data_IF_708088225416
#
_entry.id   IF_708088225416
#
_cell.length_a   1.000
_cell.length_b   1.000
_cell.length_c   1.000
_cell.angle_alpha   90.00
_cell.angle_beta   90.00
_cell.angle_gamma   90.00
#
_symmetry.space_group_name_H-M   'P 1'
#
loop_
_entity.id
_entity.type
_entity.pdbx_description
1 polymer ?
#
# COMPACT_ATOMS: atom_id res chain seq x y z
N UNK A 1 -9.17 29.81 5.94
CA UNK A 1 -8.94 29.02 4.80
C UNK A 1 -8.93 27.53 5.45
N UNK A 2 -9.99 26.99 5.97
CA UNK A 2 -10.12 25.45 6.17
C UNK A 2 -9.75 24.46 5.22
N UNK A 3 -8.59 24.18 5.38
CA UNK A 3 -8.06 22.95 4.97
C UNK A 3 -8.83 21.36 5.51
N UNK A 4 -9.60 21.13 4.82
CA UNK A 4 -10.68 19.75 5.07
C UNK A 4 -9.43 19.04 5.32
N UNK A 5 -8.95 18.41 6.28
CA UNK A 5 -8.66 17.45 6.66
C UNK A 5 -8.91 16.19 6.63
N UNK A 6 -9.46 15.86 5.01
CA UNK A 6 -10.12 14.60 4.93
C UNK A 6 -8.41 13.28 5.60
N UNK A 7 -8.27 13.45 6.47
CA UNK A 7 -7.75 12.53 7.44
C UNK A 7 -8.19 11.14 6.87
N UNK A 8 -6.67 10.36 5.87
CA UNK A 8 -6.78 9.46 5.13
C UNK A 8 -6.24 8.50 6.73
N UNK A 9 -6.84 8.16 7.20
CA UNK A 9 -6.04 7.49 8.93
C UNK A 9 -5.42 6.10 8.02
N UNK A 10 -4.00 6.85 7.89
CA UNK A 10 -2.84 6.21 7.74
C UNK A 10 -3.34 4.41 8.66
N UNK A 11 -2.81 3.40 7.75
CA UNK A 11 -2.82 2.23 7.98
C UNK A 11 -1.34 1.88 8.23
N UNK A 12 -0.44 2.65 8.97
CA UNK A 12 1.11 2.53 9.07
C UNK A 12 1.48 2.03 10.75
N UNK A 13 2.26 0.50 11.24
CA UNK A 13 1.75 0.47 12.28
C UNK A 13 3.36 1.80 12.78
N UNK A 14 2.91 2.00 14.37
CA UNK A 14 4.08 2.88 14.75
C UNK A 14 5.25 2.32 15.86
N UNK A 15 4.09 0.53 15.28
CA UNK A 15 4.91 -0.07 16.20
C UNK A 15 5.96 -1.20 15.43
N UNK A 16 6.86 -1.60 15.95
CA UNK A 16 7.64 -2.40 14.89
C UNK A 16 7.30 -3.90 15.90
N UNK A 17 6.60 -4.63 14.55
CA UNK A 17 6.66 -6.24 15.13
C UNK A 17 7.21 -7.25 14.16
N UNK A 18 7.66 -8.23 14.80
CA UNK A 18 8.38 -9.62 14.30
C UNK A 18 7.09 -9.99 12.93
N UNK A 19 7.91 -10.21 12.00
CA UNK A 19 7.35 -11.15 10.88
C UNK A 19 6.41 -12.37 11.64
N UNK A 20 5.09 -12.84 11.23
CA UNK A 20 4.36 -13.91 11.68
C UNK A 20 4.74 -14.71 10.29
N UNK A 21 5.22 -15.97 10.85
CA UNK A 21 5.28 -17.18 9.76
C UNK A 21 3.86 -18.37 9.75
N UNK A 22 3.37 -18.18 8.75
CA UNK A 22 2.50 -19.50 9.04
C UNK A 22 2.54 -20.26 7.81
N UNK A 23 2.24 -21.85 8.50
CA UNK A 23 2.50 -23.16 7.48
C UNK A 23 1.21 -22.76 6.09
N UNK A 24 0.49 -23.78 5.63
CA UNK A 24 -0.98 -23.73 4.38
C UNK A 24 -2.13 -23.32 5.56
N UNK A 25 -2.40 -24.14 6.30
CA UNK A 25 -3.62 -23.92 7.03
C UNK A 25 -3.36 -22.34 8.05
N UNK A 26 -2.59 -22.25 8.36
CA UNK A 26 -2.47 -20.74 9.29
C UNK A 26 -2.39 -19.71 7.94
N UNK A 27 -2.22 -19.86 6.35
CA UNK A 27 -1.89 -19.05 5.23
C UNK A 27 -3.48 -18.42 5.21
N UNK A 28 -4.21 -19.59 5.17
CA UNK A 28 -5.72 -19.69 4.60
C UNK A 28 -6.49 -19.01 5.97
N UNK A 29 -6.57 -19.10 7.00
CA UNK A 29 -7.08 -17.89 7.87
C UNK A 29 -6.36 -16.44 7.88
N UNK A 30 -5.11 -16.26 7.60
CA UNK A 30 -4.45 -15.03 7.48
C UNK A 30 -5.22 -14.38 6.49
N UNK A 31 -4.97 -14.92 5.23
CA UNK A 31 -5.65 -14.73 4.44
C UNK A 31 -7.12 -14.37 4.44
N UNK A 32 -8.08 -15.17 4.87
CA UNK A 32 -9.32 -14.88 5.12
C UNK A 32 -10.15 -13.92 5.63
N UNK A 33 -9.04 -13.80 6.47
CA UNK A 33 -9.01 -12.51 7.72
C UNK A 33 -9.10 -11.17 6.37
N UNK A 34 -8.04 -11.10 5.99
CA UNK A 34 -7.80 -9.87 5.41
C UNK A 34 -8.79 -9.70 4.22
N UNK A 35 -8.76 -11.01 3.38
CA UNK A 35 -10.38 -10.50 2.77
C UNK A 35 -11.47 -10.43 3.19
N UNK A 36 -11.70 -10.48 4.75
CA UNK A 36 -12.78 -10.17 5.01
C UNK A 36 -12.89 -8.51 5.52
N UNK A 37 -11.67 -8.30 6.23
CA UNK A 37 -11.28 -6.68 5.76
C UNK A 37 -11.30 -6.19 5.11
N UNK A 38 -11.12 -6.42 3.56
CA UNK A 38 -11.08 -5.67 2.69
C UNK A 38 -12.49 -5.63 2.34
N UNK A 39 -13.52 -6.24 2.25
CA UNK A 39 -14.94 -6.42 1.89
C UNK A 39 -15.53 -5.51 2.82
N UNK A 40 -15.07 -5.19 4.26
CA UNK A 40 -15.94 -4.59 5.28
C UNK A 40 -15.76 -3.49 4.84
N UNK A 41 -14.60 -2.93 4.22
CA UNK A 41 -13.94 -1.62 4.12
C UNK A 41 -14.47 -1.24 3.06
N UNK A 42 -14.90 -1.81 1.96
CA UNK A 42 -14.94 -1.58 0.94
C UNK A 42 -16.80 -1.26 1.03
N UNK A 43 -17.78 -1.94 1.54
CA UNK A 43 -18.77 -1.84 1.93
C UNK A 43 -18.67 -0.32 2.64
N UNK A 44 -18.32 0.67 3.10
CA UNK A 44 -18.21 1.47 4.47
C UNK A 44 -17.71 2.65 3.06
N UNK A 45 -16.98 2.43 1.98
CA UNK A 45 -16.29 3.83 1.20
C UNK A 45 -16.72 3.63 -0.07
N UNK A 46 -17.79 2.78 -0.89
CA UNK A 46 -18.26 3.08 -2.15
C UNK A 46 -17.46 2.10 -2.96
N UNK A 47 -17.53 2.15 -4.54
CA UNK A 47 -16.63 1.19 -5.23
C UNK A 47 -15.04 1.85 -5.27
N UNK A 48 -14.87 0.89 -5.08
CA UNK A 48 -13.16 1.46 -4.96
C UNK A 48 -12.77 1.23 -6.82
N UNK A 49 -11.59 2.08 -7.02
CA UNK A 49 -11.34 1.38 -8.31
C UNK A 49 -10.03 0.14 -7.97
N UNK A 50 -10.63 -0.76 -8.94
CA UNK A 50 -10.02 -2.34 -8.79
C UNK A 50 -8.38 -2.14 -9.47
N UNK A 51 -7.73 -2.07 -8.20
CA UNK A 51 -6.09 -1.68 -8.47
C UNK A 51 -5.71 -3.45 -8.31
N UNK A 52 -4.81 -4.04 -8.83
CA UNK A 52 -4.29 -5.24 -8.97
C UNK A 52 -3.94 -5.46 -8.13
N UNK A 53 -4.25 -6.37 -6.90
CA UNK A 53 -3.44 -6.83 -5.59
C UNK A 53 -2.31 -7.33 -5.77
N UNK A 54 -1.14 -7.26 -6.02
CA UNK A 54 0.50 -7.12 -5.90
C UNK A 54 0.74 -8.45 -4.50
N UNK A 55 0.90 -9.52 -4.82
CA UNK A 55 1.25 -10.63 -4.24
C UNK A 55 2.34 -11.20 -4.31
N UNK A 56 3.34 -11.27 -3.97
CA UNK A 56 4.73 -12.25 -3.84
C UNK A 56 4.32 -13.58 -3.66
N UNK A 57 4.76 -14.53 -4.30
CA UNK A 57 4.45 -16.14 -3.32
C UNK A 57 5.65 -16.50 -3.68
N UNK A 58 6.43 -17.20 -2.48
CA UNK A 58 7.70 -17.59 -2.56
C UNK A 58 7.39 -18.83 -1.72
N UNK A 59 7.83 -20.06 -2.06
CA UNK A 59 7.99 -21.54 -1.43
C UNK A 59 6.72 -21.85 -0.78
N UNK A 60 6.52 -23.19 0.35
CA UNK A 60 5.62 -23.18 0.99
C UNK A 60 5.45 -22.84 2.66
N UNK A 61 6.12 -21.63 2.64
CA UNK A 61 5.90 -21.06 3.83
C UNK A 61 5.52 -19.76 3.49
N UNK A 62 4.28 -18.64 4.15
CA UNK A 62 4.25 -17.35 4.30
C UNK A 62 4.42 -17.09 5.44
N UNK A 63 5.39 -15.73 5.16
CA UNK A 63 5.73 -14.83 6.21
C UNK A 63 5.14 -13.30 5.76
N UNK A 64 4.02 -12.93 6.93
CA UNK A 64 3.25 -12.09 7.01
C UNK A 64 4.26 -10.84 8.31
N UNK A 65 4.12 -9.32 7.57
CA UNK A 65 4.85 -8.68 7.85
C UNK A 65 4.29 -7.38 8.07
N UNK A 66 4.04 -6.57 9.35
CA UNK A 66 3.20 -5.15 9.16
C UNK A 66 4.45 -4.49 9.17
N UNK A 67 4.01 -3.73 8.20
CA UNK A 67 5.85 -2.78 8.02
C UNK A 67 5.17 -1.18 8.94
N UNK A 68 6.21 -1.14 9.69
CA UNK A 68 5.80 -0.20 10.74
C UNK A 68 6.82 1.28 9.42
N UNK A 69 6.49 2.12 10.48
CA UNK A 69 7.09 3.53 9.76
C UNK A 69 8.36 4.02 9.62
N UNK A 70 9.49 3.40 10.55
CA UNK A 70 10.96 3.41 10.61
C UNK A 70 11.63 2.58 9.39
N UNK A 71 10.80 1.79 9.00
CA UNK A 71 11.32 0.51 7.81
C UNK A 71 10.75 1.35 6.66
N UNK A 72 9.36 2.18 6.40
CA UNK A 72 9.37 3.07 5.20
C UNK A 72 10.25 4.29 4.91
N UNK A 73 10.41 4.74 5.99
CA UNK A 73 11.07 5.84 6.21
C UNK A 73 13.04 5.74 5.67
N UNK A 74 13.26 4.38 5.75
CA UNK A 74 14.51 4.79 5.43
C UNK A 74 14.25 3.75 3.94
N UNK A 75 13.69 3.28 3.32
CA UNK A 75 13.22 2.38 1.92
C UNK A 75 13.08 3.89 0.64
N UNK A 76 14.18 3.69 -0.34
CA UNK A 76 12.92 4.37 -1.58
C UNK A 76 12.61 3.89 -1.87
N UNK A 77 11.45 5.12 -2.69
CA UNK A 77 10.23 5.25 -3.04
C UNK A 77 9.97 5.72 -4.46
N UNK A 78 9.32 4.27 -5.13
CA UNK A 78 9.18 4.35 -6.65
C UNK A 78 7.70 4.70 -6.59
N UNK A 79 7.47 5.89 -7.45
CA UNK A 79 5.93 6.28 -7.59
C UNK A 79 5.43 6.19 -9.11
N UNK A 80 4.50 5.24 -9.50
CA UNK A 80 3.88 4.64 -10.72
C UNK A 80 2.72 5.30 -10.88
N UNK A 81 2.38 5.73 -11.91
CA UNK A 81 0.86 5.75 -12.53
C UNK A 81 0.71 4.64 -13.25
N UNK A 82 -0.83 4.17 -12.85
CA UNK A 82 -1.99 3.49 -13.09
C UNK A 82 -2.59 3.75 -13.79
N UNK A 83 -3.29 3.90 -15.59
CA UNK A 83 -3.38 4.05 -16.08
C UNK A 83 -5.19 3.52 -15.97
N UNK A 84 -6.22 3.76 -16.76
CA UNK A 84 -7.58 2.86 -16.84
C UNK A 84 -7.50 2.32 -17.46
N UNK A 85 -6.07 2.16 -18.56
CA UNK A 85 -5.87 0.88 -19.62
C UNK A 85 -5.30 -0.15 -18.87
N UNK A 86 -4.84 0.05 -17.88
CA UNK A 86 -3.96 -1.00 -17.13
C UNK A 86 -2.55 -0.66 -17.60
N UNK A 87 -2.14 0.08 -18.42
CA UNK A 87 -0.24 0.52 -17.87
C UNK A 87 -0.17 1.48 -16.82
N UNK A 88 1.26 0.54 -17.09
CA UNK A 88 2.16 1.22 -15.79
C UNK A 88 2.87 2.27 -15.86
N UNK A 89 3.43 3.02 -15.36
CA UNK A 89 4.44 3.68 -15.73
C UNK A 89 4.76 4.52 -14.34
N UNK A 90 6.22 4.17 -14.58
CA UNK A 90 7.34 4.90 -13.30
C UNK A 90 7.16 6.70 -13.72
N UNK A 91 7.23 7.39 -13.14
CA UNK A 91 7.04 8.42 -12.60
C UNK A 91 8.07 9.31 -12.61
N UNK A 92 9.24 8.97 -11.10
CA UNK A 92 10.16 9.40 -10.46
C UNK A 92 10.34 8.59 -9.20
N UNK A 93 11.44 8.31 -8.54
CA UNK A 93 11.64 8.12 -7.34
C UNK A 93 12.09 8.84 -6.01
N UNK A 94 11.84 8.73 -4.77
CA UNK A 94 12.03 9.55 -3.82
C UNK A 94 12.73 8.79 -2.78
N UNK A 95 13.57 10.17 -1.95
CA UNK A 95 13.83 9.34 -0.63
C UNK A 95 12.79 9.15 0.42
N UNK A 96 12.76 8.42 1.16
CA UNK A 96 11.28 8.55 2.31
C UNK A 96 10.08 8.51 2.05
N UNK A 97 9.19 8.09 2.70
CA UNK A 97 8.10 7.77 2.48
C UNK A 97 7.14 9.70 2.82
N UNK A 98 7.52 10.39 2.99
CA UNK A 98 6.81 11.69 3.30
C UNK A 98 7.00 12.26 1.85
N UNK A 99 8.30 12.20 1.14
CA UNK A 99 8.71 12.78 0.06
C UNK A 99 7.78 11.72 -0.86
N UNK A 100 7.58 10.75 -1.04
CA UNK A 100 6.39 10.40 -1.92
C UNK A 100 5.37 10.55 -1.55
N UNK A 101 4.89 10.83 -0.67
CA UNK A 101 3.31 11.00 -0.29
C UNK A 101 3.38 12.05 -1.08
N UNK A 102 3.84 13.55 -1.09
CA UNK A 102 3.78 14.73 -1.02
C UNK A 102 3.45 14.80 -2.72
N UNK A 103 4.83 14.09 -3.30
CA UNK A 103 4.45 13.55 -5.20
C UNK A 103 3.26 13.34 -5.17
N UNK A 104 2.89 11.86 -4.89
CA UNK A 104 1.97 11.33 -5.33
C UNK A 104 0.72 12.51 -5.05
N UNK A 105 0.33 12.96 -3.88
CA UNK A 105 -1.05 14.04 -3.37
C UNK A 105 -0.79 15.14 -4.95
N UNK A 106 0.33 15.71 -5.10
CA UNK A 106 0.36 16.29 -6.02
C UNK A 106 0.07 15.54 -7.33
N UNK A 107 0.39 14.58 -7.78
CA UNK A 107 -0.02 13.88 -9.09
C UNK A 107 -1.33 13.68 -9.10
N UNK A 108 -2.02 13.07 -8.42
CA UNK A 108 -3.52 12.97 -8.35
C UNK A 108 -4.49 13.86 -8.50
N UNK A 109 -3.82 15.35 -7.75
CA UNK A 109 -4.84 16.56 -7.81
C UNK A 109 -4.35 17.26 -9.66
N UNK A 110 -3.73 17.21 -10.16
CA UNK A 110 -3.26 17.75 -11.55
C UNK A 110 -3.54 16.56 -12.37
N UNK A 111 -4.05 14.96 -12.25
CA UNK A 111 -3.83 14.19 -13.43
C UNK A 111 -5.18 13.47 -13.31
N UNK A 112 -5.66 13.52 -12.11
CA UNK A 112 -6.69 12.51 -11.94
C UNK A 112 -6.83 11.17 -11.99
N UNK A 113 -6.39 10.21 -11.32
CA UNK A 113 -5.62 9.15 -11.17
C UNK A 113 -5.46 8.30 -9.82
N UNK A 114 -5.15 7.21 -9.75
CA UNK A 114 -4.44 6.49 -8.86
C UNK A 114 -2.87 6.01 -9.01
N UNK A 115 -2.39 6.72 -8.16
CA UNK A 115 -0.54 6.66 -8.12
C UNK A 115 -0.24 5.31 -6.91
N UNK A 116 0.73 4.51 -7.63
CA UNK A 116 1.47 3.67 -6.28
C UNK A 116 2.67 3.71 -6.23
N UNK A 117 2.93 3.99 -4.81
CA UNK A 117 4.04 4.47 -4.08
C UNK A 117 5.00 2.67 -3.43
N UNK A 118 5.67 2.52 -4.38
CA UNK A 118 6.39 1.17 -4.05
C UNK A 118 7.51 1.55 -3.22
N UNK A 119 7.96 0.52 -2.33
CA UNK A 119 9.18 0.33 -1.94
C UNK A 119 10.28 -0.59 -2.49
N UNK A 120 11.57 0.10 -2.48
CA UNK A 120 12.41 -0.79 -3.27
C UNK A 120 13.18 -1.41 -2.26
N UNK A 121 13.67 -2.90 -2.10
CA UNK A 121 14.21 -3.36 -1.35
C UNK A 121 16.65 -2.67 -1.86
N UNK A 122 16.90 -2.12 -0.95
CA UNK A 122 18.12 -2.24 -0.50
C UNK A 122 19.17 -2.89 -1.21
#
# INVERSE_FOLDING_TARGET
MHMTQFGYRRRISNESSEPTITDEIGTKVKLGDLVKRARDFGKARGPLKPIEALMTVDQNEWTWQVVDRDVLDKLSHRLVFQSDAGMRREILMTEGLETAMGAASMIVELDGGCVLIETLEP
#
